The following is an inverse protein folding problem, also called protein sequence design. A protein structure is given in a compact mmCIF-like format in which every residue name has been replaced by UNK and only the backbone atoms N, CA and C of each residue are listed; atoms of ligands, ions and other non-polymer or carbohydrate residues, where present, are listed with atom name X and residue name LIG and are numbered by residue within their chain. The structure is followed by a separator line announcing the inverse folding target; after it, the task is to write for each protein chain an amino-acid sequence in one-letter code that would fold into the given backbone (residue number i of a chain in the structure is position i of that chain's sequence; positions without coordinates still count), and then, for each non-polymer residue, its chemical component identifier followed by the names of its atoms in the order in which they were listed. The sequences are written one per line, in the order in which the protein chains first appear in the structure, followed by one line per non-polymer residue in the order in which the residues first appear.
data_IF_225389626954
#
_entry.id   IF_225389626954
#
_cell.length_a   1.000
_cell.length_b   1.000
_cell.length_c   1.000
_cell.angle_alpha   90.00
_cell.angle_beta   90.00
_cell.angle_gamma   90.00
#
_symmetry.space_group_name_H-M   'P 1'
#
loop_
_entity.id
_entity.type
_entity.pdbx_description
1 polymer ?
#
# COMPACT_ATOMS: atom_id res chain seq x y z
N UNK A 1 -14.85 -50.57 30.14
CA UNK A 1 -14.69 -49.53 30.17
C UNK A 1 -13.46 -48.84 30.71
N UNK A 2 -13.24 -47.75 30.72
CA UNK A 2 -12.01 -47.18 31.51
C UNK A 2 -12.09 -46.97 32.70
N UNK A 3 -13.55 -46.62 32.99
CA UNK A 3 -13.84 -46.85 34.64
C UNK A 3 -13.33 -48.06 35.37
N UNK A 4 -13.03 -49.02 35.13
CA UNK A 4 -12.99 -50.75 35.65
C UNK A 4 -11.36 -50.16 35.49
N UNK A 5 -10.34 -49.53 35.44
CA UNK A 5 -9.32 -49.29 35.36
C UNK A 5 -8.42 -48.49 36.31
N UNK A 6 -9.14 -47.17 35.82
CA UNK A 6 -8.59 -46.21 36.59
C UNK A 6 -9.81 -45.37 37.25
N UNK A 7 -9.62 -44.79 38.61
CA UNK A 7 -10.46 -43.77 38.99
C UNK A 7 -10.34 -42.75 37.95
N UNK A 8 -11.11 -42.21 37.29
CA UNK A 8 -10.85 -40.79 36.94
C UNK A 8 -11.99 -39.36 37.46
N UNK A 9 -11.16 -38.80 37.96
CA UNK A 9 -11.53 -36.98 38.59
C UNK A 9 -10.94 -36.50 37.97
N UNK A 10 -12.16 -35.63 37.24
CA UNK A 10 -11.87 -34.43 36.53
C UNK A 10 -11.08 -33.47 37.91
N UNK A 11 -9.78 -32.88 37.66
CA UNK A 11 -8.92 -32.51 38.46
C UNK A 11 -9.37 -31.08 38.50
N UNK A 12 -9.85 -30.41 39.62
CA UNK A 12 -10.63 -29.34 39.44
C UNK A 12 -9.18 -28.29 39.80
N UNK A 13 -8.27 -28.69 39.62
CA UNK A 13 -7.01 -27.49 39.65
C UNK A 13 -6.76 -26.59 38.52
N UNK A 14 -7.06 -25.59 39.13
CA UNK A 14 -6.82 -24.08 38.33
C UNK A 14 -5.21 -24.19 37.58
N UNK A 15 -4.71 -24.28 36.89
CA UNK A 15 -3.91 -23.98 35.82
C UNK A 15 -3.16 -22.68 35.70
N UNK A 16 -4.59 -21.42 35.84
CA UNK A 16 -4.09 -20.44 35.67
C UNK A 16 -5.02 -19.47 36.50
N UNK A 17 -5.33 -18.53 37.05
CA UNK A 17 -5.96 -17.29 36.84
C UNK A 17 -5.61 -16.31 35.94
N UNK A 18 -6.71 -15.99 35.73
CA UNK A 18 -7.39 -15.09 34.75
C UNK A 18 -8.11 -14.29 35.55
N UNK A 19 -7.54 -12.41 35.41
CA UNK A 19 -8.39 -11.44 35.75
C UNK A 19 -8.37 -10.35 35.51
N UNK A 20 -9.47 -9.70 34.97
CA UNK A 20 -9.32 -8.26 34.43
C UNK A 20 -10.15 -7.21 35.30
N UNK A 21 -9.24 -6.23 35.52
CA UNK A 21 -10.13 -5.25 36.21
C UNK A 21 -10.66 -5.60 37.75
N UNK A 22 -9.59 -6.70 38.35
CA UNK A 22 -9.68 -7.18 39.44
C UNK A 22 -10.83 -8.45 39.72
N UNK A 23 -11.97 -8.52 38.30
CA UNK A 23 -12.92 -9.13 38.15
C UNK A 23 -12.51 -11.01 37.79
N UNK A 24 -13.00 -12.48 37.96
CA UNK A 24 -12.23 -13.19 37.51
C UNK A 24 -12.83 -13.29 35.69
N UNK A 25 -12.19 -13.28 35.34
CA UNK A 25 -11.96 -13.25 33.90
C UNK A 25 -11.41 -14.78 32.88
N UNK A 26 -12.63 -15.18 31.76
CA UNK A 26 -11.42 -16.32 30.65
C UNK A 26 -10.90 -15.33 29.93
N UNK A 27 -9.69 -15.86 29.33
CA UNK A 27 -8.73 -15.23 28.48
C UNK A 27 -8.83 -16.13 27.13
N UNK A 28 -9.42 -15.81 26.07
CA UNK A 28 -9.16 -16.52 24.97
C UNK A 28 -8.07 -15.38 24.11
N UNK A 29 -7.39 -16.74 23.54
CA UNK A 29 -6.33 -16.22 22.74
C UNK A 29 -6.40 -17.21 21.53
N UNK A 30 -6.81 -16.27 20.62
CA UNK A 30 -7.12 -17.00 18.92
C UNK A 30 -5.91 -16.67 17.60
N UNK A 31 -5.11 -17.39 18.16
CA UNK A 31 -4.45 -17.83 16.73
C UNK A 31 -5.00 -17.50 15.03
N UNK A 32 -4.90 -17.47 14.04
CA UNK A 32 -5.05 -17.44 12.65
C UNK A 32 -4.09 -18.50 12.15
N UNK A 33 -4.72 -19.27 11.05
CA UNK A 33 -3.55 -19.84 10.21
C UNK A 33 -2.87 -19.15 9.32
N UNK A 34 -1.43 -19.10 8.93
CA UNK A 34 -0.68 -18.51 7.63
C UNK A 34 -1.26 -18.24 6.66
N UNK A 35 -1.96 -18.70 5.89
CA UNK A 35 -2.81 -18.05 4.94
C UNK A 35 -3.98 -17.17 5.37
N UNK A 36 -4.36 -16.98 6.45
CA UNK A 36 -5.60 -16.66 6.47
C UNK A 36 -5.83 -14.86 6.96
N UNK A 37 -6.79 -14.40 6.47
CA UNK A 37 -6.70 -12.84 6.33
C UNK A 37 -7.23 -11.99 7.83
N UNK A 38 -5.99 -11.52 8.11
CA UNK A 38 -5.99 -11.17 10.03
C UNK A 38 -7.10 -10.62 10.16
N UNK A 39 -7.90 -9.48 9.38
CA UNK A 39 -8.38 -8.40 9.39
C UNK A 39 -10.23 -9.57 9.24
N UNK A 40 -9.88 -10.38 8.34
CA UNK A 40 -11.13 -11.04 8.47
C UNK A 40 -11.50 -11.56 9.08
N UNK A 41 -10.71 -12.48 9.76
CA UNK A 41 -10.30 -13.78 10.87
C UNK A 41 -10.93 -12.94 12.32
N UNK A 42 -10.48 -11.16 12.50
CA UNK A 42 -10.80 -10.73 14.12
C UNK A 42 -11.63 -10.10 13.42
N UNK A 43 -12.50 -9.73 12.41
CA UNK A 43 -14.06 -9.58 12.54
C UNK A 43 -14.97 -10.37 12.50
N UNK A 44 -14.76 -11.65 11.95
CA UNK A 44 -15.26 -13.02 12.20
C UNK A 44 -15.74 -13.65 13.38
N UNK A 45 -14.39 -13.31 14.47
CA UNK A 45 -14.66 -13.54 16.15
C UNK A 45 -15.42 -12.40 16.34
N UNK A 46 -14.66 -10.96 16.20
CA UNK A 46 -15.30 -10.21 16.89
C UNK A 46 -17.18 -10.43 17.20
N UNK A 47 -17.41 -10.60 15.68
CA UNK A 47 -19.05 -10.88 15.64
C UNK A 47 -19.96 -11.95 16.27
N UNK A 48 -19.25 -13.57 16.51
CA UNK A 48 -18.95 -14.36 16.91
C UNK A 48 -19.46 -13.93 18.63
N UNK A 49 -17.85 -13.43 18.96
CA UNK A 49 -18.14 -12.88 20.69
C UNK A 49 -19.50 -11.78 21.08
N UNK A 50 -19.98 -10.91 19.81
CA UNK A 50 -20.84 -10.03 19.92
C UNK A 50 -21.73 -10.44 20.26
N UNK A 51 -22.47 -11.95 19.44
CA UNK A 51 -23.06 -12.70 19.53
C UNK A 51 -23.68 -13.58 20.36
N UNK A 52 -22.00 -14.33 21.36
CA UNK A 52 -22.59 -15.04 22.47
C UNK A 52 -22.62 -13.93 23.54
N UNK A 53 -21.98 -12.78 23.72
CA UNK A 53 -22.38 -12.14 24.98
C UNK A 53 -23.77 -11.34 25.00
N UNK A 54 -24.40 -10.92 23.59
CA UNK A 54 -25.73 -11.27 23.84
C UNK A 54 -26.77 -12.03 24.26
N UNK A 55 -26.28 -13.80 23.90
CA UNK A 55 -27.07 -14.27 24.54
C UNK A 55 -26.93 -14.81 26.07
N UNK A 56 -25.92 -14.78 27.05
CA UNK A 56 -25.74 -14.99 27.53
C UNK A 56 -25.64 -13.05 28.82
N UNK A 57 -26.31 -13.10 29.94
CA UNK A 57 -26.88 -12.63 30.75
C UNK A 57 -25.47 -12.09 31.40
N UNK A 58 -25.60 -10.90 31.42
CA UNK A 58 -24.49 -10.33 32.86
C UNK A 58 -22.68 -10.74 32.02
N UNK A 59 -22.35 -11.50 30.92
CA UNK A 59 -21.23 -11.29 29.97
C UNK A 59 -20.73 -9.74 29.59
N UNK A 60 -19.30 -9.41 30.03
CA UNK A 60 -18.69 -8.49 28.97
C UNK A 60 -17.54 -9.55 28.48
N UNK A 61 -17.52 -8.48 26.74
CA UNK A 61 -16.46 -8.97 26.32
C UNK A 61 -15.24 -7.80 26.11
N UNK A 62 -14.16 -7.90 26.32
CA UNK A 62 -12.82 -6.62 26.70
C UNK A 62 -11.87 -7.36 25.45
N UNK A 63 -11.89 -6.54 24.70
CA UNK A 63 -10.91 -6.89 23.71
C UNK A 63 -9.32 -6.11 24.45
N UNK A 64 -8.01 -6.82 24.30
CA UNK A 64 -7.05 -6.69 25.25
C UNK A 64 -6.23 -6.64 23.98
N UNK A 65 -6.53 -7.15 23.18
CA UNK A 65 -4.87 -7.30 21.71
C UNK A 65 -5.33 -7.68 20.60
N UNK A 66 -5.55 -6.30 19.71
CA UNK A 66 -6.08 -6.60 18.53
C UNK A 66 -5.25 -6.45 17.52
N UNK A 67 -4.69 -7.03 16.06
CA UNK A 67 -3.63 -6.87 15.35
C UNK A 67 -4.01 -6.95 14.24
N UNK A 68 -5.32 -6.62 14.00
CA UNK A 68 -6.01 -6.31 12.86
C UNK A 68 -5.79 -4.66 12.79
N UNK A 69 -6.24 -4.00 13.90
CA UNK A 69 -6.68 -2.68 14.14
C UNK A 69 -5.12 -1.99 13.71
N UNK A 70 -4.17 -2.08 13.43
CA UNK A 70 -2.65 -1.32 13.39
C UNK A 70 -2.84 -1.98 11.66
N UNK A 71 -3.40 -2.50 11.37
CA UNK A 71 -3.55 -2.95 9.62
C UNK A 71 -4.51 -2.37 9.31
N UNK A 72 -5.58 -2.04 9.61
CA UNK A 72 -6.86 -1.20 8.98
C UNK A 72 -6.47 0.10 9.38
N UNK A 73 -6.01 1.00 10.34
CA UNK A 73 -5.61 2.04 10.26
C UNK A 73 -4.31 2.34 9.84
N UNK A 74 -3.57 1.56 9.36
CA UNK A 74 -2.06 1.43 8.15
C UNK A 74 -2.39 2.05 6.85
N UNK A 75 -3.85 0.98 6.51
CA UNK A 75 -4.11 1.40 5.19
C UNK A 75 -5.02 2.36 5.21
N UNK A 76 -5.53 2.96 6.20
CA UNK A 76 -6.26 4.40 6.39
C UNK A 76 -5.78 5.59 6.14
N UNK A 77 -4.20 5.57 6.81
CA UNK A 77 -3.49 6.40 6.39
C UNK A 77 -2.35 6.73 5.36
N UNK A 78 -2.60 5.30 4.46
CA UNK A 78 -2.30 5.10 3.79
C UNK A 78 -2.66 5.77 2.50
N UNK A 79 -4.29 5.65 2.35
CA UNK A 79 -5.54 6.45 1.21
C UNK A 79 -5.64 7.55 1.97
N UNK A 80 -5.49 8.26 3.01
CA UNK A 80 -4.93 9.18 3.31
C UNK A 80 -4.23 10.10 2.90
N UNK A 81 -2.75 9.66 3.15
CA UNK A 81 -1.89 10.23 2.49
C UNK A 81 -1.69 10.01 1.15
N UNK A 82 -2.13 9.28 0.41
CA UNK A 82 -2.16 9.10 -1.02
C UNK A 82 -3.53 9.95 -1.78
N UNK A 83 -4.30 10.59 -0.65
CA UNK A 83 -5.22 11.72 -1.35
C UNK A 83 -4.61 12.92 -0.99
N UNK A 84 -3.99 13.06 -0.06
CA UNK A 84 -3.40 14.10 0.11
C UNK A 84 -2.53 14.47 -0.46
N UNK A 85 -1.39 13.84 -0.74
CA UNK A 85 -0.34 13.79 -1.61
C UNK A 85 -1.09 13.99 -3.21
N UNK A 86 -1.67 13.38 -3.36
CA UNK A 86 -3.07 13.60 -4.97
C UNK A 86 -3.18 15.32 -5.04
N UNK A 87 -3.74 15.74 -4.05
CA UNK A 87 -4.42 16.91 -3.80
C UNK A 87 -3.22 18.42 -4.18
N UNK A 88 -2.31 18.19 -3.27
CA UNK A 88 -1.05 18.66 -2.79
C UNK A 88 -0.54 18.91 -4.36
N UNK A 89 -0.37 17.68 -5.18
CA UNK A 89 0.24 18.07 -6.67
C UNK A 89 -0.98 18.43 -7.69
N UNK A 90 -2.13 17.96 -7.46
CA UNK A 90 -2.96 18.84 -7.95
C UNK A 90 -2.76 20.18 -8.01
N UNK A 91 -3.18 21.15 -7.46
CA UNK A 91 -2.50 22.45 -6.80
C UNK A 91 -1.54 22.55 -7.52
N UNK A 92 -0.18 21.92 -7.06
CA UNK A 92 1.16 22.49 -7.75
C UNK A 92 0.99 22.96 -9.12
N UNK A 93 0.32 21.57 -9.80
CA UNK A 93 0.47 21.13 -11.58
C UNK A 93 -0.36 22.30 -12.01
N UNK A 94 -1.43 22.63 -11.38
CA UNK A 94 -2.80 23.63 -11.68
C UNK A 94 -1.81 25.00 -11.51
N UNK A 95 -1.10 25.35 -10.32
CA UNK A 95 -0.55 26.43 -10.33
C UNK A 95 0.36 27.02 -11.61
N UNK A 96 1.50 25.35 -11.64
CA UNK A 96 2.57 26.13 -12.75
C UNK A 96 1.98 26.02 -14.04
N UNK A 97 1.41 24.80 -14.57
CA UNK A 97 0.93 24.64 -15.63
C UNK A 97 -0.02 25.07 -16.41
N UNK A 98 -0.90 25.64 -15.12
CA UNK A 98 -2.52 26.17 -15.48
C UNK A 98 -3.45 25.27 -16.51
N UNK A 99 -3.20 24.23 -16.61
CA UNK A 99 -3.47 22.87 -17.59
C UNK A 99 -4.60 21.89 -16.87
N UNK A 100 -5.75 21.83 -16.87
CA UNK A 100 -6.81 20.47 -16.37
C UNK A 100 -6.38 19.01 -16.98
N UNK A 101 -5.76 19.14 -18.33
CA UNK A 101 -5.23 17.62 -19.36
C UNK A 101 -4.05 17.40 -18.28
N UNK A 102 -3.52 17.91 -18.64
CA UNK A 102 -1.73 17.25 -17.56
C UNK A 102 -2.14 17.11 -15.83
N UNK A 103 -3.08 17.46 -15.25
CA UNK A 103 -3.46 17.03 -14.19
C UNK A 103 -4.29 15.84 -13.93
N UNK A 104 -4.85 15.89 -15.05
CA UNK A 104 -5.97 14.75 -15.00
C UNK A 104 -4.98 13.13 -15.17
N UNK A 105 -4.22 13.38 -16.43
CA UNK A 105 -3.07 12.54 -16.38
C UNK A 105 -2.30 11.89 -15.25
N UNK A 106 -1.97 12.94 -14.46
CA UNK A 106 -1.10 12.99 -13.13
C UNK A 106 -1.72 11.80 -12.08
N UNK A 107 -3.57 12.23 -11.74
CA UNK A 107 -3.97 11.79 -11.47
C UNK A 107 -4.67 10.70 -11.34
N UNK A 108 -4.75 9.98 -12.69
CA UNK A 108 -4.47 8.44 -13.16
C UNK A 108 -3.51 8.04 -12.88
N UNK A 109 -2.18 8.44 -12.93
CA UNK A 109 -1.35 7.70 -12.75
C UNK A 109 -1.16 7.16 -11.47
N UNK A 110 -1.16 7.86 -10.48
CA UNK A 110 -1.41 7.58 -9.42
C UNK A 110 -1.74 6.08 -8.66
N UNK A 111 -2.85 5.99 -8.97
CA UNK A 111 -3.71 5.05 -8.34
C UNK A 111 -3.15 3.58 -9.07
N UNK A 112 -2.96 3.71 -10.58
CA UNK A 112 -2.59 2.37 -11.45
C UNK A 112 -0.91 2.31 -11.15
N UNK A 113 -0.29 3.38 -10.56
CA UNK A 113 1.03 2.72 -10.35
C UNK A 113 0.97 1.96 -9.08
N UNK A 114 -0.14 2.45 -8.22
CA UNK A 114 -0.27 1.75 -6.39
C UNK A 114 -0.84 0.23 -6.46
N UNK A 115 -1.96 0.06 -7.64
CA UNK A 115 -2.64 -0.94 -8.05
C UNK A 115 -1.54 -2.30 -8.82
N UNK A 116 -0.74 -1.61 -9.66
CA UNK A 116 0.77 -2.53 -10.02
C UNK A 116 1.26 -2.96 -8.98
N UNK A 117 1.88 -2.18 -8.30
CA UNK A 117 2.51 -2.31 -7.31
C UNK A 117 1.80 -3.67 -5.94
N UNK A 118 0.34 -3.74 -5.68
CA UNK A 118 -0.42 -4.31 -5.19
C UNK A 118 -0.57 -6.05 -5.77
N UNK A 119 -0.17 -5.90 -7.07
CA UNK A 119 -0.58 -7.00 -7.90
C UNK A 119 1.07 -7.85 -7.99
N UNK A 120 2.31 -6.97 -8.16
CA UNK A 120 3.04 -7.75 -7.99
C UNK A 120 3.45 -8.06 -6.38
N UNK A 121 3.04 -7.62 -5.47
CA UNK A 121 3.16 -8.36 -3.89
C UNK A 121 2.84 -9.69 -4.00
N UNK A 122 1.30 -9.26 -4.61
CA UNK A 122 0.82 -10.24 -4.19
C UNK A 122 1.01 -11.82 -5.55
N UNK A 123 1.57 -11.35 -6.32
CA UNK A 123 1.95 -12.80 -7.54
C UNK A 123 3.30 -13.00 -6.99
N UNK A 124 3.86 -12.22 -5.83
CA UNK A 124 5.81 -12.77 -5.30
C UNK A 124 4.98 -13.15 -3.87
N UNK A 125 4.24 -13.60 -3.55
CA UNK A 125 3.56 -13.89 -1.94
C UNK A 125 3.85 -12.88 -0.57
N UNK A 126 4.01 -11.69 -1.12
CA UNK A 126 4.26 -11.23 -0.09
C UNK A 126 2.78 -10.46 0.72
N UNK A 127 2.42 -10.84 2.06
CA UNK A 127 1.15 -10.36 2.01
C UNK A 127 1.20 -8.81 3.39
N UNK A 128 0.05 -7.75 2.79
CA UNK A 128 0.00 -6.89 3.10
C UNK A 128 -0.05 -6.80 4.60
N UNK A 129 0.95 -6.53 5.52
CA UNK A 129 1.18 -6.00 6.90
C UNK A 129 1.58 -4.84 7.14
N UNK A 130 1.62 -4.14 8.29
CA UNK A 130 2.40 -3.00 8.23
C UNK A 130 3.15 -1.86 8.37
N UNK A 131 3.87 -3.14 8.06
CA UNK A 131 5.77 -2.91 7.10
C UNK A 131 4.95 -2.37 6.13
N UNK A 132 4.65 -3.64 4.88
CA UNK A 132 4.16 -3.38 3.62
C UNK A 132 3.37 -2.15 3.35
N UNK A 133 2.79 -1.67 4.02
CA UNK A 133 1.85 -0.55 3.74
C UNK A 133 2.37 0.52 4.09
N UNK A 134 3.12 0.58 4.86
CA UNK A 134 4.16 1.75 5.04
C UNK A 134 5.28 1.64 4.26
N UNK A 135 5.45 0.96 3.26
CA UNK A 135 6.89 0.74 2.41
C UNK A 135 5.66 1.59 1.33
N UNK A 136 4.68 1.05 1.25
CA UNK A 136 3.69 2.05 0.16
C UNK A 136 3.62 3.18 0.21
N UNK A 137 2.91 3.89 1.49
CA UNK A 137 2.66 4.82 2.15
C UNK A 137 4.09 5.70 1.58
N UNK A 138 4.91 5.65 1.66
CA UNK A 138 6.30 6.21 1.90
C UNK A 138 7.09 6.28 -0.10
N UNK A 139 6.56 5.43 -0.32
CA UNK A 139 6.82 4.94 -1.54
C UNK A 139 5.50 6.23 -3.07
N UNK A 140 4.60 6.67 -2.47
CA UNK A 140 3.25 6.99 -2.92
C UNK A 140 4.02 8.45 -3.29
N UNK A 141 5.07 9.23 -2.34
CA UNK A 141 5.44 10.77 -2.58
C UNK A 141 6.47 9.93 -4.19
N UNK A 142 7.06 9.60 -4.32
CA UNK A 142 7.71 9.22 -5.27
C UNK A 142 7.27 8.84 -6.59
N UNK A 143 6.12 8.05 -6.49
CA UNK A 143 5.03 7.91 -7.86
C UNK A 143 4.15 8.96 -8.03
N UNK A 144 4.28 9.76 -7.28
CA UNK A 144 3.73 11.53 -7.45
C UNK A 144 4.36 12.18 -8.69
N UNK A 145 5.66 12.62 -8.11
CA UNK A 145 7.15 12.76 -8.44
C UNK A 145 7.79 12.88 -10.06
N UNK A 146 7.39 11.19 -10.22
CA UNK A 146 7.89 10.83 -11.19
C UNK A 146 6.58 11.15 -12.61
N UNK A 147 5.62 10.80 -12.20
CA UNK A 147 4.15 11.07 -13.08
C UNK A 147 4.33 13.15 -13.49
N UNK A 148 4.78 13.42 -12.23
CA UNK A 148 4.68 15.20 -12.55
C UNK A 148 5.91 15.25 -13.45
N UNK A 149 7.10 14.99 -13.49
CA UNK A 149 8.47 15.05 -14.37
C UNK A 149 7.76 15.20 -15.57
N UNK A 150 7.39 13.16 -16.16
CA UNK A 150 7.14 13.37 -17.46
C UNK A 150 5.98 14.05 -18.12
N UNK A 151 4.70 14.35 -16.85
CA UNK A 151 3.68 15.03 -17.60
C UNK A 151 3.80 16.76 -18.21
N UNK A 152 5.02 17.10 -16.90
CA UNK A 152 5.25 18.89 -16.71
C UNK A 152 6.25 18.55 -17.88
N UNK A 153 7.20 17.92 -18.54
CA UNK A 153 8.39 18.19 -19.73
C UNK A 153 7.29 17.80 -20.92
N UNK A 154 6.65 16.75 -21.01
CA UNK A 154 5.34 16.71 -22.01
C UNK A 154 5.07 18.33 -22.31
N UNK A 155 3.97 19.04 -21.50
CA UNK A 155 3.44 19.98 -21.24
C UNK A 155 4.48 21.50 -21.87
N UNK A 156 6.08 21.18 -21.16
CA UNK A 156 6.65 22.37 -21.83
C UNK A 156 6.76 22.28 -22.89
N UNK A 157 7.31 20.78 -23.67
CA UNK A 157 7.19 20.83 -25.10
C UNK A 157 6.36 21.23 -25.98
N UNK A 158 5.09 20.84 -25.73
CA UNK A 158 4.17 20.82 -25.98
C UNK A 158 3.75 22.80 -26.65
N UNK A 159 4.34 23.37 -25.37
CA UNK A 159 4.04 24.88 -25.39
C UNK A 159 5.34 25.89 -25.92
N UNK A 160 6.11 25.01 -26.71
CA UNK A 160 7.34 25.59 -27.02
C UNK A 160 7.02 26.11 -28.50
N UNK A 161 6.74 27.05 -28.81
CA UNK A 161 6.37 27.75 -30.13
C UNK A 161 8.02 27.20 -31.19
N UNK A 162 8.80 26.65 -30.66
CA UNK A 162 9.99 26.63 -31.95
C UNK A 162 10.34 25.14 -31.87
N UNK A 163 9.84 24.48 -31.14
CA UNK A 163 9.73 22.86 -31.26
C UNK A 163 8.93 22.76 -32.84
N UNK A 164 9.80 22.03 -33.19
CA UNK A 164 9.78 20.98 -34.45
C UNK A 164 9.03 19.47 -34.46
N UNK A 165 8.77 19.44 -33.69
CA UNK A 165 8.65 17.60 -33.41
C UNK A 165 6.47 18.04 -33.04
N UNK A 166 5.74 17.56 -33.49
CA UNK A 166 4.24 17.40 -33.08
C UNK A 166 3.74 16.28 -32.82
N UNK A 167 2.37 16.01 -32.07
CA UNK A 167 1.92 15.29 -32.21
C UNK A 167 2.35 13.76 -30.99
N UNK A 168 2.18 12.82 -31.18
CA UNK A 168 3.22 11.31 -30.71
C UNK A 168 4.15 11.34 -30.89
N UNK A 169 5.06 11.92 -32.03
CA UNK A 169 6.46 12.04 -32.12
C UNK A 169 7.46 13.15 -30.94
N UNK A 170 6.80 14.39 -30.91
CA UNK A 170 6.75 15.10 -29.37
C UNK A 170 6.55 14.50 -28.08
N UNK A 171 5.47 13.94 -28.15
CA UNK A 171 5.17 13.10 -27.06
C UNK A 171 6.59 11.91 -26.19
N UNK A 172 6.71 10.95 -27.44
CA UNK A 172 7.81 10.30 -27.31
C UNK A 172 9.26 10.81 -27.00
N UNK A 173 9.71 11.75 -27.90
CA UNK A 173 10.72 12.21 -27.77
C UNK A 173 10.77 13.25 -26.48
N UNK A 174 9.54 13.70 -25.88
CA UNK A 174 9.55 14.34 -24.49
C UNK A 174 9.71 13.70 -23.21
N UNK A 175 9.61 12.48 -23.21
CA UNK A 175 8.89 11.31 -22.34
C UNK A 175 10.73 10.48 -22.53
N UNK A 176 11.52 10.49 -23.65
CA UNK A 176 13.04 10.30 -23.80
C UNK A 176 14.00 10.50 -23.00
N UNK A 177 13.56 12.07 -22.96
CA UNK A 177 14.77 13.09 -22.35
C UNK A 177 14.57 13.03 -20.81
N UNK A 178 13.53 12.92 -19.96
CA UNK A 178 13.18 12.39 -18.62
C UNK A 178 13.63 11.13 -18.10
N UNK A 179 13.36 10.19 -19.38
CA UNK A 179 13.66 9.29 -18.40
C UNK A 179 14.95 8.55 -18.64
N UNK A 180 16.04 9.01 -18.26
CA UNK A 180 17.40 8.36 -18.24
C UNK A 180 17.53 9.09 -16.36
N UNK A 181 17.40 10.78 -16.18
CA UNK A 181 16.92 11.09 -14.85
C UNK A 181 16.00 10.39 -13.98
N UNK A 182 14.67 10.02 -14.44
CA UNK A 182 13.76 9.01 -13.59
C UNK A 182 14.14 8.15 -13.49
N UNK A 183 14.80 6.64 -14.35
CA UNK A 183 15.41 5.72 -14.71
C UNK A 183 16.59 5.94 -13.26
N UNK A 184 17.65 6.63 -13.87
CA UNK A 184 18.77 6.82 -12.75
C UNK A 184 18.18 6.50 -10.67
N UNK A 185 17.11 7.56 -10.76
CA UNK A 185 16.52 8.37 -9.92
C UNK A 185 15.60 7.25 -8.92
N UNK A 186 15.32 6.50 -9.68
CA UNK A 186 14.75 5.34 -8.92
C UNK A 186 15.26 4.08 -8.84
N UNK A 187 16.31 3.77 -9.62
CA UNK A 187 17.44 2.46 -9.60
C UNK A 187 18.49 3.06 -8.17
N UNK A 188 19.07 3.77 -8.42
CA UNK A 188 19.36 4.78 -6.89
C UNK A 188 18.61 4.35 -5.59
N UNK A 189 17.24 4.80 -5.43
CA UNK A 189 16.28 4.20 -4.19
C UNK A 189 16.10 2.43 -4.34
N UNK A 190 16.34 1.98 -5.33
CA UNK A 190 15.98 0.60 -5.15
C UNK A 190 17.64 0.20 -4.42
N UNK A 191 18.45 0.33 -5.20
CA UNK A 191 19.82 0.11 -4.72
C UNK A 191 20.32 0.01 -3.04
N UNK A 192 19.13 1.21 -2.41
CA UNK A 192 19.56 1.78 -1.07
C UNK A 192 18.77 0.65 -0.24
N UNK A 193 17.02 -0.05 -0.79
CA UNK A 193 16.40 -0.76 -0.03
C UNK A 193 16.86 -2.59 -0.26
N UNK A 194 17.53 -2.79 -1.41
CA UNK A 194 18.05 -3.91 -1.86
C UNK A 194 18.89 -4.85 -0.97
N UNK A 195 19.42 -4.41 -0.10
CA UNK A 195 20.12 -4.92 0.99
C UNK A 195 19.51 -5.66 1.63
N UNK A 196 18.23 -5.09 2.00
CA UNK A 196 17.51 -5.56 3.39
C UNK A 196 16.96 -6.90 2.74
N UNK A 197 16.67 -7.00 1.39
CA UNK A 197 16.21 -8.67 0.85
C UNK A 197 17.43 -9.42 1.25
N UNK A 198 18.17 -9.21 1.59
CA UNK A 198 19.54 -10.42 1.50
C UNK A 198 19.64 -10.73 2.85
N UNK A 199 19.33 -9.89 3.40
CA UNK A 199 19.15 -10.19 4.93
C UNK A 199 18.80 -11.29 5.55
N UNK A 200 19.68 -12.02 6.38
CA UNK A 200 18.99 -13.54 6.96
C UNK A 200 18.32 -13.42 8.42
N UNK A 201 17.88 -14.38 9.06
CA UNK A 201 17.30 -14.49 10.18
C UNK A 201 16.30 -13.41 10.26
N UNK A 202 15.76 -13.85 11.53
CA UNK A 202 14.15 -12.75 11.66
C UNK A 202 14.11 -11.15 11.75
N UNK A 203 15.26 -10.81 11.61
CA UNK A 203 15.15 -9.28 11.09
C UNK A 203 15.01 -9.78 9.29
N UNK A 204 15.32 -10.38 8.73
CA UNK A 204 15.25 -10.43 7.23
C UNK A 204 14.04 -10.79 7.10
N UNK A 205 13.20 -11.52 7.67
CA UNK A 205 11.95 -11.70 7.66
C UNK A 205 10.62 -11.10 7.49
N UNK A 206 11.50 -9.90 8.71
CA UNK A 206 10.55 -8.84 9.05
C UNK A 206 10.18 -7.82 7.66
N UNK A 207 12.18 -7.28 7.56
CA UNK A 207 12.33 -6.30 6.61
C UNK A 207 12.05 -6.65 4.55
N UNK A 208 12.25 -8.09 4.11
CA UNK A 208 12.57 -8.39 3.58
C UNK A 208 11.03 -8.02 2.73
N UNK A 209 10.15 -8.16 3.29
CA UNK A 209 8.95 -7.79 2.76
C UNK A 209 8.41 -6.30 2.40
N UNK A 210 9.10 -5.46 3.42
CA UNK A 210 9.12 -4.10 3.40
C UNK A 210 10.02 -3.50 1.97
N UNK A 211 10.91 -3.92 2.02
CA UNK A 211 11.92 -3.97 0.77
C UNK A 211 11.27 -4.53 -0.69
N UNK A 212 10.93 -5.12 -0.20
CA UNK A 212 10.15 -6.15 -1.85
C UNK A 212 9.00 -4.43 -2.07
N UNK A 213 7.75 -4.20 -0.98
CA UNK A 213 6.61 -3.14 -1.28
C UNK A 213 7.36 -1.99 -1.83
N UNK A 214 8.57 -1.32 -1.27
CA UNK A 214 9.31 0.02 -1.87
C UNK A 214 9.47 -0.57 -3.77
N UNK A 215 10.43 -1.73 -3.81
CA UNK A 215 10.73 -1.62 -4.66
C UNK A 215 10.07 -1.86 -6.17
N UNK A 216 9.22 -3.07 -5.70
CA UNK A 216 7.72 -2.91 -6.75
C UNK A 216 6.84 -1.25 -6.81
N UNK A 217 7.12 -0.57 -6.32
CA UNK A 217 6.08 0.49 -6.00
C UNK A 217 7.02 1.31 -6.73
N UNK A 218 8.73 1.48 -6.38
CA UNK A 218 9.36 2.25 -7.59
C UNK A 218 9.55 1.54 -8.88
N UNK A 219 9.10 0.16 -9.33
CA UNK A 219 9.58 -0.40 -10.39
C UNK A 219 7.68 0.46 -11.45
N UNK A 220 6.78 -0.09 -10.51
CA UNK A 220 5.17 0.24 -10.97
C UNK A 220 5.02 2.04 -11.38
N UNK A 221 6.27 2.71 -10.48
CA UNK A 221 5.98 4.25 -11.03
C UNK A 221 6.75 4.34 -12.07
N UNK A 222 7.81 3.83 -12.15
CA UNK A 222 8.80 4.09 -13.50
C UNK A 222 7.92 3.27 -15.15
N UNK A 223 7.27 2.04 -14.99
CA UNK A 223 6.26 1.41 -15.85
C UNK A 223 5.49 2.44 -16.06
N UNK A 224 4.26 3.28 -14.84
CA UNK A 224 3.42 3.99 -15.42
C UNK A 224 3.87 5.50 -16.34
N UNK A 225 4.97 5.84 -15.40
CA UNK A 225 5.34 7.06 -15.77
C UNK A 225 6.17 7.08 -17.70
N UNK A 226 6.00 6.08 -17.94
CA UNK A 226 7.13 5.66 -19.06
C UNK A 226 6.53 5.66 -20.21
N UNK A 227 4.93 4.80 -19.64
CA UNK A 227 4.02 4.14 -20.91
C UNK A 227 2.48 4.88 -20.43
N UNK A 228 2.03 4.67 -19.65
CA UNK A 228 0.37 5.21 -19.43
C UNK A 228 0.15 6.81 -19.57
N UNK A 229 1.56 7.90 -18.99
CA UNK A 229 1.76 8.92 -18.81
C UNK A 229 1.83 9.43 -20.48
N UNK A 230 2.87 8.88 -21.12
CA UNK A 230 2.95 9.34 -22.70
C UNK A 230 1.72 9.18 -23.72
N UNK A 231 0.77 7.84 -22.94
CA UNK A 231 -0.17 7.33 -24.30
C UNK A 231 -1.25 8.22 -23.63
N UNK A 232 -1.80 8.37 -22.84
CA UNK A 232 -2.62 9.52 -21.85
C UNK A 232 -2.66 10.92 -22.30
N UNK A 233 -0.65 11.55 -22.45
CA UNK A 233 -0.74 12.51 -23.08
C UNK A 233 -1.12 12.71 -24.64
N UNK A 234 -0.88 11.65 -25.59
CA UNK A 234 -1.09 11.71 -27.02
C UNK A 234 -2.15 11.72 -27.05
N UNK A 235 -3.45 10.98 -25.88
CA UNK A 235 -4.47 11.29 -26.38
C UNK A 235 -5.39 12.48 -25.96
N UNK A 236 -4.84 13.02 -25.09
CA UNK A 236 -5.90 14.14 -24.34
C UNK A 236 -5.07 15.60 -25.26
N UNK A 237 -3.78 15.11 -25.82
CA UNK A 237 -3.64 16.26 -26.76
C UNK A 237 -2.96 16.18 -27.70
N UNK A 238 -4.32 15.16 -28.18
CA UNK A 238 -4.12 14.88 -30.17
C UNK A 238 -4.29 16.12 -30.57
N UNK A 239 -5.13 17.31 -30.70
CA UNK A 239 -5.83 18.76 -30.90
C UNK A 239 -4.97 19.82 -30.45
N UNK A 240 -3.41 19.49 -29.67
CA UNK A 240 -2.71 20.75 -29.37
C UNK A 240 -3.41 21.19 -27.93
N UNK A 241 -2.16 21.80 -27.42
CA UNK A 241 -2.69 22.68 -26.51
C UNK A 241 -3.71 23.68 -26.09
N UNK A 242 -4.95 23.86 -26.63
CA UNK A 242 -5.91 25.18 -26.48
C UNK A 242 -5.74 25.65 -25.15
N UNK A 243 -4.88 27.14 -25.41
CA UNK A 243 -5.17 27.83 -24.27
C UNK A 243 -6.63 28.20 -24.11
#
# INVERSE_FOLDING_TARGET
PLKDLADISVGDERTSISKTNGKDAVNLQIMKSQDANTVQVAREVQKKVDEFVRNESGMKSIKTMDTAKPIEDSLYTMVEKAALGTIVAIIVILLFLRNIRTTAISIVSIPMSILIALIALKLSNVSLNILTLGALTVAIGRVIDDSIVVVENIFRRLSDPNEKLKGENLIISATREVFKPIMSSTLVTIVVFLPLVFVSGSVGEMFRPFALAITFSLLASLLVSITLVPSLGATFFKNGVKN
#
